data_IF_811191694032
#
_entry.id   IF_811191694032
#
_cell.length_a   1.000
_cell.length_b   1.000
_cell.length_c   1.000
_cell.angle_alpha   90.00
_cell.angle_beta   90.00
_cell.angle_gamma   90.00
#
_symmetry.space_group_name_H-M   'P 1'
#
loop_
_entity.id
_entity.type
_entity.pdbx_description
1 polymer ?
#
# COMPACT_ATOMS: atom_id res chain seq x y z
N UNK A 1 -3.59 4.70 37.37
CA UNK A 1 -3.24 3.48 36.23
C UNK A 1 -4.18 4.48 34.69
N UNK A 2 -3.12 4.59 33.87
CA UNK A 2 -3.66 5.47 32.74
C UNK A 2 -3.97 4.26 32.02
N UNK A 3 -5.12 4.26 31.20
CA UNK A 3 -5.76 3.53 30.46
C UNK A 3 -5.00 3.70 29.06
N UNK A 4 -4.33 3.21 28.30
CA UNK A 4 -3.97 3.99 26.97
C UNK A 4 -4.67 3.22 26.34
N UNK A 5 -5.86 4.05 25.81
CA UNK A 5 -6.59 3.48 24.35
C UNK A 5 -5.91 3.81 23.78
N UNK A 6 -5.58 2.21 22.56
CA UNK A 6 -4.99 2.66 21.57
C UNK A 6 -6.17 3.43 20.74
N UNK A 7 -5.78 4.37 19.99
CA UNK A 7 -6.37 5.25 19.06
C UNK A 7 -6.22 4.86 18.06
N UNK A 8 -7.33 3.58 17.35
CA UNK A 8 -7.15 3.50 15.97
C UNK A 8 -7.52 4.35 14.81
N UNK A 9 -6.69 5.03 14.20
CA UNK A 9 -7.04 6.02 13.43
C UNK A 9 -7.59 4.66 11.89
N UNK A 10 -8.96 5.23 11.91
CA UNK A 10 -9.40 4.07 10.98
C UNK A 10 -9.37 5.28 9.50
N UNK A 11 -8.49 4.64 8.44
CA UNK A 11 -8.49 5.39 7.21
C UNK A 11 -8.62 4.15 6.59
N UNK A 12 -10.51 4.23 5.86
CA UNK A 12 -10.50 3.35 4.72
C UNK A 12 -10.43 3.24 3.81
N UNK A 13 -9.86 2.07 3.53
CA UNK A 13 -8.97 2.02 1.97
C UNK A 13 -10.42 1.48 1.16
N UNK A 14 -10.72 2.60 0.45
CA UNK A 14 -11.70 2.15 -0.86
C UNK A 14 -10.63 2.42 -2.16
N UNK A 15 -10.89 1.18 -2.62
CA UNK A 15 -10.35 0.88 -4.07
C UNK A 15 -11.53 1.19 -4.88
N UNK A 16 -11.19 2.76 -6.04
CA UNK A 16 -11.99 2.91 -6.51
C UNK A 16 -13.07 2.72 -7.51
N UNK A 17 -14.37 2.60 -7.23
CA UNK A 17 -15.30 1.40 -8.22
C UNK A 17 -15.38 2.04 -9.62
N UNK A 18 -14.91 3.12 -9.90
CA UNK A 18 -15.36 3.37 -11.05
C UNK A 18 -13.97 3.11 -12.02
N UNK A 19 -12.92 3.00 -10.86
CA UNK A 19 -12.05 2.44 -12.19
C UNK A 19 -12.01 0.93 -12.05
N UNK A 20 -12.77 0.53 -11.13
CA UNK A 20 -12.85 -1.28 -10.85
C UNK A 20 -13.65 -1.21 -12.15
N UNK A 21 -14.56 -0.35 -12.21
CA UNK A 21 -15.74 -0.58 -13.68
C UNK A 21 -15.14 -0.35 -15.36
N UNK A 22 -14.12 0.97 -14.77
CA UNK A 22 -13.49 1.26 -16.25
C UNK A 22 -12.31 0.14 -16.96
N UNK A 23 -11.90 -0.79 -15.74
CA UNK A 23 -11.37 -1.82 -16.04
C UNK A 23 -11.59 -3.16 -16.36
N UNK A 24 -13.10 -3.55 -16.21
CA UNK A 24 -13.21 -4.84 -16.48
C UNK A 24 -14.21 -4.54 -17.89
N UNK A 25 -14.34 -3.07 -18.24
CA UNK A 25 -15.31 -2.98 -19.36
C UNK A 25 -14.01 -2.53 -20.54
N UNK A 26 -12.64 -2.47 -20.36
CA UNK A 26 -11.95 -1.85 -21.25
C UNK A 26 -11.18 -3.05 -21.79
N UNK A 27 -10.92 -4.86 -21.01
CA UNK A 27 -10.42 -5.96 -20.68
C UNK A 27 -10.79 -7.25 -20.25
N UNK A 28 -12.07 -7.19 -19.98
CA UNK A 28 -12.85 -8.00 -19.90
C UNK A 28 -12.39 -8.55 -18.09
N UNK A 29 -13.70 -9.44 -17.49
CA UNK A 29 -13.65 -9.37 -16.27
C UNK A 29 -12.67 -9.93 -15.25
N UNK A 30 -12.00 -11.37 -16.39
CA UNK A 30 -10.75 -12.45 -16.16
C UNK A 30 -9.31 -11.32 -16.02
N UNK A 31 -9.38 -10.36 -16.80
CA UNK A 31 -8.19 -9.82 -17.39
C UNK A 31 -8.43 -8.49 -16.48
N UNK A 32 -9.36 -8.05 -15.65
CA UNK A 32 -9.05 -7.04 -14.45
C UNK A 32 -8.43 -8.11 -13.59
N UNK A 33 -9.63 -8.59 -12.88
CA UNK A 33 -9.03 -10.04 -11.81
C UNK A 33 -7.64 -10.09 -11.59
N UNK A 34 -7.40 -10.87 -12.95
CA UNK A 34 -5.75 -10.95 -12.87
C UNK A 34 -4.71 -9.35 -12.72
N UNK A 35 -5.03 -8.91 -13.57
CA UNK A 35 -4.31 -7.48 -12.91
C UNK A 35 -4.14 -7.03 -11.97
N UNK A 36 -5.26 -6.91 -10.98
CA UNK A 36 -5.53 -6.47 -9.80
C UNK A 36 -4.66 -7.30 -9.11
N UNK A 37 -4.82 -8.69 -8.96
CA UNK A 37 -4.02 -9.98 -8.10
C UNK A 37 -2.35 -9.31 -8.24
N UNK A 38 -2.26 -9.76 -9.28
CA UNK A 38 -0.20 -9.03 -9.77
C UNK A 38 0.20 -7.83 -9.27
N UNK A 39 -1.00 -6.68 -9.52
CA UNK A 39 -0.39 -5.04 -8.85
C UNK A 39 -0.81 -5.33 -7.28
N UNK A 40 -1.72 -6.05 -6.61
CA UNK A 40 -1.19 -6.46 -5.17
C UNK A 40 -0.01 -7.04 -4.97
N UNK A 41 0.11 -8.26 -5.36
CA UNK A 41 1.39 -9.07 -5.08
C UNK A 41 2.56 -8.28 -4.86
N UNK A 42 2.82 -7.76 -6.14
CA UNK A 42 3.69 -6.22 -6.53
C UNK A 42 3.54 -5.30 -4.96
N UNK A 43 2.90 -4.66 -4.50
CA UNK A 43 2.43 -4.02 -3.99
C UNK A 43 3.22 -4.63 -2.56
N UNK A 44 2.83 -5.80 -1.85
CA UNK A 44 3.10 -6.87 -0.85
C UNK A 44 3.96 -6.79 -0.72
N UNK A 45 4.97 -7.46 -1.86
CA UNK A 45 6.57 -7.36 -1.95
C UNK A 45 7.33 -6.35 -1.63
N UNK A 46 6.50 -4.65 -2.25
CA UNK A 46 7.45 -3.44 -2.03
C UNK A 46 7.14 -3.16 -0.90
N UNK A 47 6.17 -3.07 -0.13
CA UNK A 47 6.61 -2.88 1.09
C UNK A 47 7.43 -3.47 2.12
N UNK A 48 7.59 -4.94 1.92
CA UNK A 48 8.60 -5.48 2.44
C UNK A 48 9.98 -5.36 2.01
N UNK A 49 10.17 -4.94 1.25
CA UNK A 49 11.12 -4.03 0.75
C UNK A 49 11.80 -2.95 0.90
N UNK A 50 11.07 -1.88 1.12
CA UNK A 50 10.59 -0.87 1.88
C UNK A 50 10.92 -0.61 3.68
N UNK A 51 10.55 -1.57 4.34
CA UNK A 51 10.34 -1.72 5.78
C UNK A 51 12.30 -2.36 5.77
N UNK A 52 12.24 -3.35 4.57
CA UNK A 52 14.04 -3.74 4.92
C UNK A 52 14.76 -2.41 4.49
N UNK A 53 14.69 -1.18 3.42
CA UNK A 53 15.06 -0.36 2.94
C UNK A 53 15.30 0.41 4.51
N UNK A 54 14.57 0.76 5.11
CA UNK A 54 13.99 1.83 6.14
C UNK A 54 14.76 1.21 7.53
N UNK A 55 14.85 -0.06 7.59
CA UNK A 55 15.94 -0.71 8.55
C UNK A 55 17.24 -0.48 8.43
N UNK A 56 17.86 -0.87 7.01
CA UNK A 56 18.89 -0.36 6.75
C UNK A 56 19.65 1.04 6.32
N UNK A 57 18.72 2.03 6.38
CA UNK A 57 18.86 3.09 6.56
C UNK A 57 19.28 3.59 5.11
N UNK A 58 18.86 3.06 3.73
CA UNK A 58 18.87 2.96 2.57
C UNK A 58 17.61 4.05 2.24
N UNK A 59 17.78 5.09 2.08
CA UNK A 59 16.77 5.96 1.47
C UNK A 59 16.88 5.89 0.25
N UNK A 60 17.55 5.68 -0.80
CA UNK A 60 17.63 5.81 -2.18
C UNK A 60 17.05 4.51 -2.43
N UNK A 61 16.79 3.45 -1.73
CA UNK A 61 16.40 1.99 -2.09
C UNK A 61 14.55 2.41 -1.66
N UNK A 62 14.45 3.14 -0.73
CA UNK A 62 13.57 3.33 -0.10
C UNK A 62 12.38 4.18 -1.09
N UNK A 63 13.56 5.51 -1.07
CA UNK A 63 12.52 6.45 -2.22
C UNK A 63 12.01 5.80 -3.67
N UNK A 64 13.35 4.83 -4.02
CA UNK A 64 13.23 4.31 -5.41
C UNK A 64 11.86 2.96 -5.53
N UNK A 65 11.79 2.24 -4.40
CA UNK A 65 10.52 1.66 -3.95
C UNK A 65 9.39 2.28 -3.98
N UNK A 66 9.22 3.31 -3.03
CA UNK A 66 8.14 4.08 -2.85
C UNK A 66 7.29 4.77 -3.75
N UNK A 67 8.60 4.95 -5.00
CA UNK A 67 7.99 5.66 -6.37
C UNK A 67 7.15 4.56 -7.27
N UNK A 68 7.62 3.23 -6.69
CA UNK A 68 7.13 2.08 -7.72
C UNK A 68 5.57 1.57 -6.86
N UNK A 69 5.43 1.89 -6.12
CA UNK A 69 4.57 1.59 -4.80
C UNK A 69 3.12 2.68 -5.53
N UNK A 70 3.35 3.56 -5.49
CA UNK A 70 2.74 4.78 -5.97
C UNK A 70 1.87 4.21 -7.17
N UNK A 71 2.96 4.49 -8.29
CA UNK A 71 2.69 3.99 -9.41
C UNK A 71 1.26 2.37 -9.38
N UNK A 72 2.09 1.77 -9.09
CA UNK A 72 1.15 0.59 -8.73
C UNK A 72 -0.40 1.14 -7.89
N UNK A 73 -0.45 1.60 -7.38
CA UNK A 73 -1.71 1.67 -6.20
C UNK A 73 -2.13 2.83 -7.00
N UNK A 74 -1.84 3.61 -8.11
CA UNK A 74 -2.56 4.30 -8.61
C UNK A 74 -3.21 3.78 -9.40
N UNK A 75 -2.77 2.91 -10.21
CA UNK A 75 -2.90 2.67 -11.56
C UNK A 75 -4.56 1.22 -11.13
N UNK A 76 -4.49 0.71 -10.15
CA UNK A 76 -5.55 0.04 -10.30
C UNK A 76 -7.08 0.73 -8.61
N UNK A 77 -5.99 2.34 -8.41
CA UNK A 77 -7.44 2.66 -8.09
C UNK A 77 -7.21 2.87 -6.46
N UNK A 78 -6.26 2.50 -5.91
CA UNK A 78 -5.82 2.25 -4.60
C UNK A 78 -5.31 4.11 -4.01
N UNK A 79 -6.12 4.67 -4.03
CA UNK A 79 -5.79 6.23 -3.76
C UNK A 79 -5.58 6.44 -2.38
N UNK A 80 -5.51 5.81 -1.52
CA UNK A 80 -5.43 5.98 -0.65
C UNK A 80 -4.01 5.72 0.07
N UNK A 81 -3.96 4.13 -0.55
CA UNK A 81 -2.64 4.02 -0.55
C UNK A 81 -1.61 5.06 -1.32
N UNK A 82 -1.73 5.04 -2.48
CA UNK A 82 -1.22 5.44 -3.22
C UNK A 82 -0.69 7.17 -2.33
N UNK A 83 -1.44 7.75 -1.83
CA UNK A 83 -1.48 9.03 -0.93
C UNK A 83 -0.15 9.14 0.06
N UNK A 84 -0.32 7.73 0.80
CA UNK A 84 0.52 7.52 1.82
C UNK A 84 1.84 7.29 1.88
N UNK A 85 1.85 6.23 0.36
CA UNK A 85 3.10 6.02 -0.13
C UNK A 85 4.01 7.30 -0.89
N UNK A 86 2.84 7.96 -1.33
CA UNK A 86 4.10 9.36 -1.52
C UNK A 86 4.07 10.54 -0.59
N UNK A 87 3.69 10.43 0.81
CA UNK A 87 4.05 11.07 1.97
C UNK A 87 5.19 10.48 2.45
N UNK A 88 5.37 9.28 2.26
CA UNK A 88 6.63 7.95 2.88
C UNK A 88 8.11 8.71 1.89
N UNK A 89 7.80 8.12 0.97
CA UNK A 89 8.70 8.84 -0.44
C UNK A 89 8.80 10.60 -0.33
N UNK A 90 8.29 10.77 -0.09
CA UNK A 90 8.58 12.44 0.70
C UNK A 90 9.22 13.07 1.61
N UNK A 91 8.91 12.15 3.03
CA UNK A 91 9.51 12.60 3.76
C UNK A 91 11.38 11.72 4.07
N UNK A 92 10.73 10.48 3.41
CA UNK A 92 12.54 9.86 2.90
C UNK A 92 13.52 10.58 2.49
N UNK A 93 12.99 11.69 0.91
CA UNK A 93 13.91 12.49 0.13
C UNK A 93 14.10 13.67 1.11
N UNK A 94 13.33 13.89 2.06
CA UNK A 94 13.63 14.93 3.14
C UNK A 94 14.47 14.96 3.61
N UNK A 95 14.83 13.01 4.21
CA UNK A 95 15.86 12.84 5.27
C UNK A 95 15.33 12.87 6.85
N UNK A 96 13.98 13.28 7.00
CA UNK A 96 12.84 13.65 8.09
C UNK A 96 13.24 11.86 9.06
N UNK A 97 13.77 11.84 9.81
CA UNK A 97 13.49 10.57 10.75
C UNK A 97 12.66 10.54 11.66
N UNK A 98 11.57 10.93 12.23
CA UNK A 98 10.56 11.46 12.72
C UNK A 98 9.15 11.31 12.16
N UNK A 99 8.93 12.32 10.85
CA UNK A 99 8.43 12.32 9.72
C UNK A 99 7.78 11.01 9.27
N UNK A 100 9.28 10.34 8.78
CA UNK A 100 8.90 8.94 8.13
C UNK A 100 8.80 7.97 8.86
N UNK A 101 8.89 7.79 10.26
CA UNK A 101 9.18 6.54 10.52
C UNK A 101 7.34 6.50 11.17
N UNK A 102 6.41 8.01 10.99
CA UNK A 102 5.12 7.95 11.08
C UNK A 102 4.13 7.59 10.18
N UNK A 103 4.42 8.50 9.09
CA UNK A 103 4.50 7.61 7.56
C UNK A 103 4.09 6.25 7.21
N UNK A 104 5.64 5.64 7.54
CA UNK A 104 5.92 4.18 7.24
C UNK A 104 4.68 3.23 8.06
N UNK A 105 4.77 3.65 9.26
CA UNK A 105 3.70 3.11 10.26
C UNK A 105 2.50 3.05 9.75
N UNK A 106 2.04 4.31 9.18
CA UNK A 106 0.72 4.26 8.69
C UNK A 106 0.42 3.73 7.27
N UNK A 107 1.72 3.65 6.41
CA UNK A 107 1.46 3.21 5.30
C UNK A 107 1.50 1.33 5.04
N UNK A 108 2.03 1.09 6.53
CA UNK A 108 1.74 -0.62 6.67
C UNK A 108 0.43 -0.68 7.52
N UNK A 109 -0.19 0.01 8.28
CA UNK A 109 -1.49 -0.48 8.48
C UNK A 109 -2.83 -0.05 7.51
N UNK A 110 -2.72 0.61 6.31
CA UNK A 110 -2.99 0.62 5.16
C UNK A 110 -3.08 -0.60 4.46
N UNK A 111 -1.78 -0.68 4.21
CA UNK A 111 -1.06 -2.25 3.82
C UNK A 111 -2.00 -3.12 3.86
N UNK A 112 -1.78 -3.79 5.90
CA UNK A 112 -2.24 -4.66 6.31
C UNK A 112 -4.02 -5.29 6.20
N UNK A 113 -4.66 -3.87 6.36
CA UNK A 113 -6.26 -3.59 6.00
C UNK A 113 -6.52 -3.88 4.32
N UNK A 114 -5.56 -3.51 3.75
CA UNK A 114 -5.69 -3.59 2.10
C UNK A 114 -5.45 -5.37 1.07
N UNK A 115 -3.98 -5.40 2.03
CA UNK A 115 -3.74 -7.04 1.10
C UNK A 115 -4.44 -8.29 2.27
N UNK A 116 -5.05 -8.01 3.23
CA UNK A 116 -5.18 -9.44 4.13
C UNK A 116 -6.75 -9.11 3.66
N UNK A 117 -7.24 -8.04 3.16
CA UNK A 117 -8.59 -8.62 2.47
C UNK A 117 -8.55 -9.31 1.11
N UNK A 118 -7.27 -9.62 0.27
CA UNK A 118 -7.36 -10.31 -0.58
C UNK A 118 -6.39 -11.85 -0.37
N UNK A 119 -5.79 -12.02 0.90
CA UNK A 119 -5.12 -12.98 1.35
C UNK A 119 -6.46 -13.67 2.18
N UNK A 120 -7.29 -13.40 2.46
CA UNK A 120 -8.63 -13.83 2.62
C UNK A 120 -9.70 -14.62 1.46
N UNK A 121 -8.82 -14.42 0.46
CA UNK A 121 -9.23 -15.14 -0.72
C UNK A 121 -8.99 -16.47 -1.09
N UNK A 122 -7.63 -16.55 -0.86
CA UNK A 122 -6.80 -17.55 -0.90
C UNK A 122 -6.60 -18.36 -0.23
N UNK A 123 -7.21 -18.23 0.86
CA UNK A 123 -7.29 -19.36 2.37
C UNK A 123 -8.24 -20.15 2.46
N UNK A 124 -9.40 -20.36 1.08
CA UNK A 124 -10.08 -21.65 0.98
C UNK A 124 -9.70 -22.79 0.95
N UNK A 125 -9.88 -23.67 1.54
CA UNK A 125 -8.74 -24.96 1.68
C UNK A 125 -10.44 -25.69 0.80
N UNK A 126 -10.00 -26.00 -0.52
CA UNK A 126 -10.76 -26.78 -1.26
C UNK A 126 -11.04 -28.00 -0.66
#
# INVERSE_FOLDING_TARGET
MQDIVKLELREPVRVDPDRLVELCVSMGETRAEAMITTAMEELARGMVEIEDAYSAQNMDMLTSRGDILVKTARHIGMTTFARVADDVVSCARLREGIPLAATLNRLRRIADRSLSAVWDMQNLPG
#
